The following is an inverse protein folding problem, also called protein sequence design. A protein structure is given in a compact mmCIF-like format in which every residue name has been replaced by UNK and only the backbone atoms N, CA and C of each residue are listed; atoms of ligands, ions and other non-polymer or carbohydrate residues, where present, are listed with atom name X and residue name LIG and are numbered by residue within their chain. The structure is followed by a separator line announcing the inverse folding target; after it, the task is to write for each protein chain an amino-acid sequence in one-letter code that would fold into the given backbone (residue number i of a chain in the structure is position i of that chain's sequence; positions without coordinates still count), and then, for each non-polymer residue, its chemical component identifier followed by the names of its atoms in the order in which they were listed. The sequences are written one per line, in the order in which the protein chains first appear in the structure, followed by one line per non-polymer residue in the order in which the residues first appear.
data_IF_431292731118
#
_entry.id   IF_431292731118
#
_cell.length_a   1.000
_cell.length_b   1.000
_cell.length_c   1.000
_cell.angle_alpha   90.00
_cell.angle_beta   90.00
_cell.angle_gamma   90.00
#
_symmetry.space_group_name_H-M   'P 1'
#
loop_
_entity.id
_entity.type
_entity.pdbx_description
1 polymer ?
#
# COMPACT_ATOMS: atom_id res chain seq x y z
N UNK A 1 3.31 -0.72 24.58
CA UNK A 1 2.66 0.75 23.74
C UNK A 1 3.85 2.17 23.27
N UNK A 2 4.81 2.51 24.14
CA UNK A 2 5.97 2.72 23.79
C UNK A 2 6.82 1.88 22.46
N UNK A 3 6.73 0.54 22.36
CA UNK A 3 7.92 0.85 21.31
C UNK A 3 7.40 0.79 20.08
N UNK A 4 6.34 0.62 19.83
CA UNK A 4 6.18 0.89 18.22
C UNK A 4 6.04 2.94 17.97
N UNK A 5 6.15 3.59 18.77
CA UNK A 5 6.33 4.69 18.97
C UNK A 5 7.81 5.17 18.56
N UNK A 6 8.59 4.57 19.39
CA UNK A 6 10.01 4.72 18.86
C UNK A 6 10.49 4.25 17.78
N UNK A 7 9.87 2.90 17.28
CA UNK A 7 10.51 2.70 15.52
C UNK A 7 9.93 3.36 14.57
N UNK A 8 9.06 4.14 15.04
CA UNK A 8 8.37 5.51 14.17
C UNK A 8 9.06 6.68 14.24
N UNK A 9 9.72 6.81 15.33
CA UNK A 9 11.01 8.23 15.38
C UNK A 9 11.94 7.88 15.14
N UNK A 10 12.40 6.56 14.99
CA UNK A 10 13.74 5.84 14.44
C UNK A 10 13.88 5.68 12.78
N UNK A 11 12.16 5.66 12.55
CA UNK A 11 12.33 6.22 10.91
C UNK A 11 12.17 7.29 10.00
N UNK A 12 12.16 8.00 11.13
CA UNK A 12 12.30 9.96 11.09
C UNK A 12 10.71 10.38 10.66
N UNK A 13 9.88 9.55 11.05
CA UNK A 13 8.60 10.18 11.11
C UNK A 13 7.83 11.71 11.52
N UNK A 14 7.46 12.46 10.78
CA UNK A 14 6.79 13.97 11.82
C UNK A 14 5.70 13.59 12.41
N UNK A 15 5.89 14.07 13.64
CA UNK A 15 4.81 14.07 14.80
C UNK A 15 3.78 14.45 14.01
N UNK A 16 3.41 14.90 13.26
CA UNK A 16 1.75 15.12 12.36
C UNK A 16 1.44 14.06 11.66
N UNK A 17 1.84 13.21 11.56
CA UNK A 17 1.94 11.94 10.60
C UNK A 17 1.33 10.77 12.12
N UNK A 18 2.75 10.99 12.85
CA UNK A 18 2.95 10.15 14.47
C UNK A 18 1.24 10.15 14.91
N UNK A 19 0.75 11.25 15.01
CA UNK A 19 -0.60 11.74 15.60
C UNK A 19 -1.68 10.92 14.42
N UNK A 20 -1.56 11.15 13.34
CA UNK A 20 -2.79 10.71 12.53
C UNK A 20 -2.61 9.34 12.62
N UNK A 21 -1.73 8.34 12.88
CA UNK A 21 -1.64 6.77 13.30
C UNK A 21 -2.12 6.33 14.70
N UNK A 22 -1.77 7.32 15.82
CA UNK A 22 -2.66 7.14 16.66
C UNK A 22 -3.99 7.40 17.24
N UNK A 23 -4.74 8.20 16.43
CA UNK A 23 -5.76 8.27 16.53
C UNK A 23 -6.97 7.85 15.26
N UNK A 24 -6.33 7.19 14.59
CA UNK A 24 -7.03 6.67 13.70
C UNK A 24 -8.04 5.46 14.26
N UNK A 25 -8.99 5.31 13.99
CA UNK A 25 -10.00 3.68 14.22
C UNK A 25 -9.42 2.66 13.74
N UNK A 26 -8.77 2.60 12.97
CA UNK A 26 -8.21 1.07 12.71
C UNK A 26 -6.96 0.70 13.63
N UNK A 27 -6.50 2.09 14.41
CA UNK A 27 -5.40 1.44 15.27
C UNK A 27 -4.23 0.31 15.01
N UNK A 28 -3.37 0.75 13.66
CA UNK A 28 -2.69 0.42 12.87
C UNK A 28 -1.51 -0.23 14.77
N UNK A 29 -0.85 0.85 15.49
CA UNK A 29 -0.22 0.87 16.32
C UNK A 29 -0.85 0.15 17.91
N UNK A 30 -1.50 -0.65 17.43
CA UNK A 30 -1.90 -1.97 18.83
C UNK A 30 -1.40 -3.11 18.66
N UNK A 31 -1.63 -3.63 17.45
CA UNK A 31 -1.25 -4.95 17.18
C UNK A 31 0.50 -5.01 16.58
N UNK A 32 1.12 -5.31 17.61
CA UNK A 32 2.70 -4.95 17.59
C UNK A 32 3.66 -5.83 16.47
N UNK A 33 3.63 -7.17 16.25
CA UNK A 33 3.86 -7.77 15.28
C UNK A 33 3.75 -7.63 13.99
N UNK A 34 2.23 -7.70 14.01
CA UNK A 34 1.47 -7.14 12.38
C UNK A 34 2.16 -5.73 12.19
N UNK A 35 2.36 -5.10 12.97
CA UNK A 35 2.96 -3.13 12.77
C UNK A 35 3.96 -3.28 12.42
N UNK A 36 4.82 -3.76 13.13
CA UNK A 36 6.36 -3.70 12.78
C UNK A 36 6.58 -4.60 11.53
N UNK A 37 5.66 -5.69 11.36
CA UNK A 37 6.06 -6.64 9.99
C UNK A 37 5.58 -5.23 8.83
N UNK A 38 4.23 -4.98 8.98
CA UNK A 38 4.09 -3.72 7.93
C UNK A 38 5.06 -3.15 7.32
N UNK A 39 5.48 -2.06 8.74
CA UNK A 39 6.44 -1.24 8.19
C UNK A 39 7.54 -1.72 7.70
N UNK A 40 8.44 -2.83 8.47
CA UNK A 40 9.57 -3.87 7.52
C UNK A 40 9.31 -3.40 5.88
N UNK A 41 8.00 -3.87 5.54
CA UNK A 41 7.45 -4.70 4.32
C UNK A 41 7.49 -3.01 3.73
N UNK A 42 6.70 -1.95 3.72
CA UNK A 42 6.96 -1.08 2.95
C UNK A 42 7.78 0.14 3.19
N UNK A 43 9.39 -0.04 4.56
CA UNK A 43 10.50 0.37 3.83
C UNK A 43 11.44 -0.65 2.82
N UNK A 44 11.24 -1.88 2.91
CA UNK A 44 12.15 -2.48 2.21
C UNK A 44 11.31 -2.42 0.64
N UNK A 45 10.43 -2.00 0.52
CA UNK A 45 9.38 -1.65 -0.75
C UNK A 45 9.70 0.05 -1.42
N UNK A 46 10.37 0.62 -0.56
CA UNK A 46 11.15 1.52 -1.06
C UNK A 46 10.25 3.40 -0.74
N UNK A 47 9.12 2.83 0.18
CA UNK A 47 8.17 3.80 0.52
C UNK A 47 8.84 4.80 1.72
N UNK A 48 8.85 5.75 1.24
CA UNK A 48 9.08 6.90 2.30
C UNK A 48 7.98 7.28 3.34
N UNK A 49 8.85 6.79 4.44
CA UNK A 49 8.81 6.77 5.97
C UNK A 49 7.82 8.59 6.51
N UNK A 50 8.12 9.73 5.48
CA UNK A 50 7.96 10.64 6.07
C UNK A 50 7.10 11.41 5.56
N UNK A 51 6.19 10.67 4.53
CA UNK A 51 5.62 11.24 4.19
C UNK A 51 4.12 10.74 4.11
N UNK A 52 2.79 11.21 3.88
CA UNK A 52 1.02 11.21 4.10
C UNK A 52 0.92 9.64 3.46
N UNK A 53 1.43 9.86 2.31
CA UNK A 53 1.27 8.57 1.74
C UNK A 53 1.66 6.76 2.08
N UNK A 54 2.97 6.81 2.94
CA UNK A 54 2.80 5.90 3.77
C UNK A 54 2.27 5.46 5.00
N UNK A 55 1.42 6.76 5.79
CA UNK A 55 0.99 6.24 6.51
C UNK A 55 -0.53 5.85 5.91
N UNK A 56 -0.89 6.58 4.74
CA UNK A 56 -2.16 5.98 4.22
C UNK A 56 -1.60 4.34 2.98
N UNK A 57 -0.75 3.84 3.11
CA UNK A 57 -0.55 2.80 2.88
C UNK A 57 -0.11 1.75 3.47
N UNK A 58 0.26 1.86 5.21
CA UNK A 58 0.19 1.43 6.08
C UNK A 58 -0.76 0.63 6.36
N UNK A 59 -1.73 1.88 6.89
CA UNK A 59 -3.21 1.61 7.06
C UNK A 59 -3.84 0.80 6.05
N UNK A 60 -3.49 0.45 5.28
CA UNK A 60 -4.04 -0.57 4.15
C UNK A 60 -3.33 -2.05 4.17
N UNK A 61 -1.45 -1.86 4.19
CA UNK A 61 -1.48 -3.14 4.27
C UNK A 61 -1.69 -3.71 6.35
N UNK A 62 -1.75 -2.94 6.72
CA UNK A 62 -1.91 -3.55 7.70
C UNK A 62 -3.23 -4.05 8.35
N UNK A 63 -4.53 -3.69 7.52
CA UNK A 63 -5.53 -4.26 7.39
C UNK A 63 -5.63 -6.00 6.40
N UNK A 64 -4.86 -6.22 4.97
CA UNK A 64 -4.70 -6.81 4.52
C UNK A 64 -3.78 -8.36 5.24
N UNK A 65 -4.55 -9.47 4.64
CA UNK A 65 -3.25 -10.16 4.64
C UNK A 65 -2.33 -10.27 3.49
N UNK A 66 -1.10 -10.94 4.09
CA UNK A 66 0.12 -10.99 2.59
C UNK A 66 -0.30 -11.29 1.56
N UNK A 67 -1.14 -13.02 2.02
CA UNK A 67 -1.86 -13.74 0.78
C UNK A 67 -2.92 -12.26 0.09
N UNK A 68 -3.66 -11.55 0.68
CA UNK A 68 -4.62 -10.77 -0.18
C UNK A 68 -3.79 -9.90 -0.81
N UNK A 69 -2.57 -9.79 -0.43
CA UNK A 69 -1.99 -8.83 -1.38
C UNK A 69 -1.46 -8.98 -1.92
N UNK A 70 -0.60 -10.37 -2.15
CA UNK A 70 0.25 -11.24 -3.40
C UNK A 70 -1.26 -11.40 -4.40
N UNK A 71 -2.30 -11.74 -3.61
CA UNK A 71 -3.59 -11.99 -4.60
C UNK A 71 -4.35 -10.73 -5.90
N UNK A 72 -4.06 -9.66 -5.00
CA UNK A 72 -4.36 -8.02 -6.02
C UNK A 72 -3.16 -7.96 -6.62
N UNK A 73 -1.74 -8.21 -6.31
CA UNK A 73 -0.44 -8.47 -6.83
C UNK A 73 -0.34 -8.77 -8.66
N UNK A 74 -1.05 -10.49 -8.11
CA UNK A 74 -1.59 -11.65 -9.15
C UNK A 74 -2.44 -10.87 -9.80
N UNK A 75 -3.47 -10.18 -9.78
CA UNK A 75 -4.54 -9.94 -10.81
C UNK A 75 -3.73 -9.11 -11.74
N UNK A 76 -2.90 -8.11 -11.32
CA UNK A 76 -2.87 -6.71 -12.13
C UNK A 76 -1.46 -7.48 -13.10
N UNK A 77 -0.69 -8.57 -12.53
CA UNK A 77 0.14 -9.59 -13.67
C UNK A 77 -0.40 -10.05 -14.50
N UNK A 78 -1.85 -10.66 -14.27
CA UNK A 78 -2.46 -10.93 -15.39
C UNK A 78 -3.19 -10.52 -16.12
N UNK A 79 -3.20 -8.93 -15.88
CA UNK A 79 -3.62 -7.79 -16.83
C UNK A 79 -2.34 -7.67 -17.37
N UNK A 80 -0.91 -7.84 -17.86
CA UNK A 80 0.27 -7.55 -18.23
C UNK A 80 0.71 -6.82 -17.30
N UNK A 81 0.89 -6.34 -16.51
CA UNK A 81 1.91 -5.27 -15.77
C UNK A 81 2.98 -6.18 -15.08
N UNK A 82 4.02 -5.86 -15.33
CA UNK A 82 5.61 -6.01 -14.38
C UNK A 82 5.38 -5.80 -13.08
N UNK A 83 6.11 -6.76 -12.29
CA UNK A 83 5.46 -6.48 -10.31
C UNK A 83 5.77 -5.06 -10.26
N UNK A 84 7.25 -4.91 -10.66
CA UNK A 84 8.18 -3.35 -10.16
C UNK A 84 6.84 -2.41 -10.51
N UNK A 85 5.97 -2.45 -11.90
CA UNK A 85 5.40 -1.34 -12.03
C UNK A 85 3.59 -1.49 -10.97
N UNK A 86 3.14 -2.47 -10.76
CA UNK A 86 2.13 -2.56 -9.46
C UNK A 86 2.78 -1.68 -8.55
N UNK A 87 4.30 -1.94 -7.65
CA UNK A 87 4.25 -1.64 -6.42
C UNK A 87 4.60 0.10 -7.11
N UNK A 88 5.14 0.11 -7.77
CA UNK A 88 4.99 1.89 -8.23
C UNK A 88 3.90 2.41 -8.47
N UNK A 89 2.66 1.41 -9.06
CA UNK A 89 1.12 1.98 -8.78
C UNK A 89 0.69 2.30 -7.38
N UNK A 90 0.90 1.48 -6.42
CA UNK A 90 0.32 1.28 -5.15
C UNK A 90 1.11 2.65 -4.46
N UNK A 91 2.51 2.84 -4.78
CA UNK A 91 3.44 4.02 -3.94
C UNK A 91 2.59 5.45 -4.23
N UNK A 92 2.16 5.22 -5.46
CA UNK A 92 1.84 6.63 -6.22
C UNK A 92 0.26 6.72 -5.76
N UNK A 93 -0.38 5.51 -5.54
CA UNK A 93 -2.41 5.50 -5.50
C UNK A 93 -2.74 4.34 -4.16
N UNK A 94 -1.95 4.73 -3.29
CA UNK A 94 -2.09 3.14 -2.07
C UNK A 94 -3.83 3.09 -1.97
N UNK A 95 -5.02 3.60 -2.27
CA UNK A 95 -6.58 3.07 -2.35
C UNK A 95 -6.54 2.01 -3.45
N UNK A 96 -5.71 2.09 -4.74
CA UNK A 96 -5.72 1.08 -5.50
C UNK A 96 -5.58 -0.45 -5.09
N UNK A 97 -4.95 -1.06 -4.03
CA UNK A 97 -4.86 -2.03 -2.88
C UNK A 97 -5.82 -2.06 -2.47
N UNK A 98 -7.10 -1.50 -2.53
CA UNK A 98 -8.50 -1.41 -1.50
C UNK A 98 -9.30 -2.11 -3.26
N UNK A 99 -9.41 -2.01 -4.05
CA UNK A 99 -10.27 -1.99 -5.46
C UNK A 99 -10.28 -3.73 -4.94
N UNK A 100 -11.54 -4.25 -5.80
CA UNK A 100 -12.00 -5.47 -5.94
C UNK A 100 -11.52 -5.95 -7.37
N UNK A 101 -10.78 -7.54 -7.27
CA UNK A 101 -10.51 -7.81 -8.80
C UNK A 101 -11.15 -7.52 -9.78
N UNK A 102 -12.72 -7.98 -9.59
CA UNK A 102 -13.57 -7.32 -10.57
C UNK A 102 -13.62 -6.19 -11.14
N UNK A 103 -13.34 -4.99 -10.03
CA UNK A 103 -13.46 -3.24 -10.33
C UNK A 103 -11.88 -3.69 -11.01
N UNK A 104 -11.16 -3.89 -10.63
CA UNK A 104 -9.39 -3.39 -11.42
C UNK A 104 -9.91 -4.03 -12.98
N UNK A 105 -10.13 -5.65 -13.06
CA UNK A 105 -10.17 -6.18 -14.51
C UNK A 105 -11.71 -5.21 -15.67
N UNK A 106 -12.43 -5.05 -14.66
CA UNK A 106 -13.32 -4.51 -15.65
C UNK A 106 -13.22 -2.49 -16.04
N UNK A 107 -12.14 -2.25 -15.13
CA UNK A 107 -11.93 -0.75 -15.46
C UNK A 107 -10.42 -1.28 -16.61
N UNK A 108 -9.82 -2.05 -16.60
CA UNK A 108 -8.63 -2.33 -17.55
C UNK A 108 -9.38 -2.91 -18.89
N UNK A 109 -10.48 -3.77 -18.75
CA UNK A 109 -10.92 -3.74 -20.42
C UNK A 109 -11.75 -2.63 -20.66
N UNK A 110 -12.38 -1.82 -19.77
CA UNK A 110 -12.71 -0.78 -20.28
C UNK A 110 -12.16 0.30 -20.84
N UNK A 111 -10.97 0.73 -20.33
CA UNK A 111 -9.88 1.49 -20.73
C UNK A 111 -9.18 1.45 -22.02
N UNK A 112 -9.29 -0.65 -21.83
CA UNK A 112 -8.43 -1.11 -23.47
C UNK A 112 -9.47 -0.91 -24.72
N UNK A 113 -10.87 -0.93 -24.01
CA UNK A 113 -11.72 -1.30 -25.50
C UNK A 113 -12.14 0.58 -25.76
N UNK A 114 -11.36 1.64 -25.26
CA UNK A 114 -11.32 3.17 -25.74
C UNK A 114 -10.05 3.27 -26.21
N UNK A 115 -9.44 2.10 -26.87
CA UNK A 115 -7.76 2.30 -27.17
C UNK A 115 -6.85 3.17 -25.67
N UNK A 116 -7.14 3.35 -24.85
CA UNK A 116 -6.35 4.32 -24.00
C UNK A 116 -5.05 3.61 -23.19
N UNK A 117 -5.17 2.24 -23.78
CA UNK A 117 -3.81 1.24 -23.49
C UNK A 117 -2.81 1.01 -24.25
N UNK A 118 -3.23 1.21 -25.93
CA UNK A 118 -2.16 1.52 -26.79
C UNK A 118 -1.60 2.03 -26.94
N UNK A 119 0.12 1.94 -26.07
CA UNK A 119 1.47 2.33 -26.69
C UNK A 119 2.64 1.81 -26.17
N UNK A 120 2.94 0.75 -26.17
CA UNK A 120 4.73 0.53 -25.85
C UNK A 120 4.86 -0.05 -27.72
N UNK A 121 5.06 0.36 -28.30
CA UNK A 121 5.94 0.15 -29.34
C UNK A 121 7.62 0.28 -29.11
#
# INVERSE_FOLDING_TARGET
KIRNVLVLRELGMPHKLFFSLLISDDQPVFGKERFEASLKKLVDKGFDPTTSKFVQTLHVVYKLSDKTIQEKVGVYKNLGFAVGDVWEMFKKWPSSLKLSENKVTQTFETLKSFGLLENEG
#
